data_IF_887745585385
#
_entry.id   IF_887745585385
#
_cell.length_a   1.000
_cell.length_b   1.000
_cell.length_c   1.000
_cell.angle_alpha   90.00
_cell.angle_beta   90.00
_cell.angle_gamma   90.00
#
_symmetry.space_group_name_H-M   'P 1'
#
loop_
_entity.id
_entity.type
_entity.pdbx_description
1 polymer ?
#
# COMPACT_ATOMS: atom_id res chain seq x y z
N UNK A 1 21.05 -49.77 -13.41
CA UNK A 1 22.30 -49.18 -13.66
C UNK A 1 22.03 -47.61 -13.77
N UNK A 2 21.88 -46.83 -12.80
CA UNK A 2 21.53 -45.34 -12.82
C UNK A 2 23.32 -44.50 -12.72
N UNK A 3 23.10 -43.49 -13.13
CA UNK A 3 24.82 -42.88 -12.94
C UNK A 3 23.70 -41.43 -12.69
N UNK A 4 23.56 -41.20 -11.63
CA UNK A 4 23.78 -39.68 -10.85
C UNK A 4 25.12 -38.60 -10.91
N UNK A 5 25.30 -37.71 -11.48
CA UNK A 5 25.98 -36.51 -12.26
C UNK A 5 25.43 -35.70 -10.83
N UNK A 6 26.41 -35.63 -9.78
CA UNK A 6 26.24 -34.62 -9.23
C UNK A 6 27.22 -33.21 -8.95
N UNK A 7 26.16 -32.08 -9.71
CA UNK A 7 27.08 -30.85 -9.71
C UNK A 7 27.17 -29.99 -8.58
N UNK A 8 28.39 -30.63 -7.59
CA UNK A 8 28.30 -29.99 -6.25
C UNK A 8 29.44 -28.66 -6.49
N UNK A 9 28.84 -27.69 -6.11
CA UNK A 9 29.62 -26.38 -6.25
C UNK A 9 30.07 -25.87 -4.78
N UNK A 10 30.64 -25.76 -4.16
CA UNK A 10 30.85 -25.31 -2.22
C UNK A 10 31.98 -24.16 -3.02
N UNK A 11 31.26 -22.99 -2.25
CA UNK A 11 31.67 -22.00 -1.86
C UNK A 11 30.97 -21.10 -0.89
N UNK A 12 31.17 -21.02 0.69
CA UNK A 12 32.42 -20.94 1.72
C UNK A 12 32.60 -19.69 1.99
N UNK A 13 31.78 -19.81 3.70
CA UNK A 13 31.36 -19.03 4.80
C UNK A 13 32.98 -18.42 5.08
N UNK A 14 32.99 -17.70 5.65
CA UNK A 14 33.95 -17.35 7.32
C UNK A 14 33.05 -16.36 8.33
N UNK A 15 32.57 -17.37 9.04
CA UNK A 15 33.27 -16.44 10.62
C UNK A 15 32.96 -15.64 11.00
N UNK A 16 31.38 -15.12 11.78
CA UNK A 16 31.94 -15.10 12.89
C UNK A 16 32.66 -14.28 13.85
N UNK A 17 32.73 -12.98 14.27
CA UNK A 17 33.18 -12.39 15.37
C UNK A 17 32.86 -11.19 16.52
N UNK A 18 33.22 -11.14 17.32
CA UNK A 18 31.56 -10.90 18.71
C UNK A 18 31.82 -9.63 18.93
N UNK A 19 30.33 -9.61 19.79
CA UNK A 19 30.27 -8.34 20.66
C UNK A 19 31.25 -7.76 22.02
N UNK A 20 31.33 -6.39 21.77
CA UNK A 20 32.58 -5.75 22.62
C UNK A 20 31.88 -6.09 23.75
N UNK A 21 32.76 -6.60 25.07
CA UNK A 21 32.78 -6.62 26.21
C UNK A 21 33.92 -4.94 26.73
N UNK A 22 32.95 -4.45 28.00
CA UNK A 22 33.64 -3.41 28.37
C UNK A 22 34.84 -3.72 29.23
N UNK A 23 35.87 -2.59 28.97
CA UNK A 23 36.69 -2.59 29.64
C UNK A 23 38.55 -1.81 29.49
N UNK A 24 39.32 -1.04 29.62
CA UNK A 24 39.41 -0.09 30.86
C UNK A 24 40.73 1.14 30.69
N UNK A 25 40.43 1.92 31.30
CA UNK A 25 41.97 2.74 31.57
C UNK A 25 42.42 3.44 30.34
N UNK A 26 42.67 4.62 30.02
CA UNK A 26 42.44 5.95 31.12
C UNK A 26 43.73 7.06 30.19
N UNK A 27 43.67 8.19 30.67
CA UNK A 27 43.03 9.39 31.20
C UNK A 27 43.64 10.54 30.69
N UNK A 28 42.57 11.70 30.73
CA UNK A 28 42.78 13.54 31.35
C UNK A 28 41.40 13.81 32.31
N UNK A 29 41.65 14.60 33.08
CA UNK A 29 40.98 15.04 33.95
C UNK A 29 39.95 16.40 33.65
N UNK A 30 39.55 16.85 34.71
CA UNK A 30 39.44 16.82 35.73
C UNK A 30 38.34 16.40 37.07
N UNK A 31 38.89 15.70 37.84
CA UNK A 31 37.52 15.55 39.45
C UNK A 31 36.83 16.61 39.70
N UNK A 32 35.70 16.28 40.23
CA UNK A 32 35.93 16.34 41.66
C UNK A 32 34.11 16.09 42.39
N UNK A 33 34.06 15.38 42.92
CA UNK A 33 33.14 15.09 43.99
C UNK A 33 31.85 14.40 43.55
N UNK A 34 31.43 13.17 43.58
CA UNK A 34 30.13 12.93 43.79
C UNK A 34 29.53 12.91 45.58
N UNK A 35 28.40 12.40 45.57
CA UNK A 35 28.13 12.20 46.89
C UNK A 35 27.14 13.34 48.14
N UNK A 36 26.39 13.57 47.68
CA UNK A 36 25.25 13.90 48.92
C UNK A 36 23.83 13.20 48.68
N UNK A 37 23.70 12.73 50.02
CA UNK A 37 22.31 12.15 50.30
C UNK A 37 20.99 12.90 50.53
N UNK A 38 20.20 11.67 50.34
CA UNK A 38 18.44 12.62 50.25
C UNK A 38 18.14 13.58 51.54
N UNK A 39 18.77 14.05 52.08
CA UNK A 39 18.76 15.44 53.40
C UNK A 39 19.45 16.21 53.39
N UNK A 40 18.57 16.93 53.26
CA UNK A 40 18.72 18.81 53.32
C UNK A 40 18.32 19.74 51.31
N UNK A 41 17.28 19.24 51.40
CA UNK A 41 16.70 20.67 50.21
C UNK A 41 15.66 21.40 51.90
N UNK A 42 16.21 22.23 52.63
CA UNK A 42 15.77 23.20 53.43
C UNK A 42 15.23 24.45 52.62
N UNK A 43 14.14 24.31 51.92
CA UNK A 43 13.35 25.28 51.65
C UNK A 43 13.18 26.27 53.10
N UNK A 44 14.10 27.37 52.96
CA UNK A 44 13.75 28.59 53.59
C UNK A 44 12.44 29.79 53.39
N UNK A 45 11.60 29.68 54.11
CA UNK A 45 10.55 30.14 54.02
C UNK A 45 10.30 31.52 53.07
N UNK A 46 9.32 31.55 52.31
CA UNK A 46 8.80 33.00 51.84
C UNK A 46 7.54 32.89 52.54
N UNK A 47 7.47 33.90 53.82
CA UNK A 47 5.80 34.00 53.91
C UNK A 47 5.92 35.00 53.41
N UNK A 48 4.65 36.06 53.81
CA UNK A 48 3.16 35.85 53.95
C UNK A 48 2.25 35.55 52.97
N UNK A 49 1.15 34.15 52.69
CA UNK A 49 -0.23 34.07 52.25
C UNK A 49 -0.82 35.47 52.43
N UNK A 50 -0.82 36.46 51.44
CA UNK A 50 -2.03 36.92 51.41
C UNK A 50 -3.48 35.97 51.04
N UNK A 51 -4.47 36.15 52.29
CA UNK A 51 -5.32 35.54 52.40
C UNK A 51 -6.14 36.21 51.01
N UNK A 52 -6.09 35.51 49.80
CA UNK A 52 -7.61 35.12 48.98
C UNK A 52 -8.44 34.23 48.93
N UNK A 53 -9.02 34.14 49.91
CA UNK A 53 -10.34 34.05 49.50
C UNK A 53 -11.61 34.32 48.71
N UNK A 54 -11.78 32.94 47.71
CA UNK A 54 -11.74 33.69 46.44
C UNK A 54 -11.12 33.28 45.51
N UNK A 55 -10.42 31.98 44.78
CA UNK A 55 -11.28 32.33 43.37
C UNK A 55 -11.51 30.51 43.08
N UNK A 56 -12.00 29.60 43.05
CA UNK A 56 -12.40 28.02 42.47
C UNK A 56 -12.80 28.68 40.63
N UNK A 57 -13.07 29.68 41.02
CA UNK A 57 -13.53 30.17 39.45
C UNK A 57 -12.35 30.14 38.05
N UNK A 58 -10.89 30.63 38.70
CA UNK A 58 -10.19 30.40 37.60
C UNK A 58 -9.36 29.10 37.64
N UNK A 59 -9.19 28.08 38.87
CA UNK A 59 -9.24 27.02 38.31
C UNK A 59 -10.07 26.07 37.59
N UNK A 60 -11.22 26.52 37.70
CA UNK A 60 -11.97 25.66 37.08
C UNK A 60 -12.53 26.59 35.61
N UNK A 61 -11.94 27.67 35.68
CA UNK A 61 -12.06 28.35 34.12
C UNK A 61 -10.56 27.31 33.41
N UNK A 62 -9.25 27.40 33.91
CA UNK A 62 -8.56 27.02 33.07
C UNK A 62 -8.35 25.31 32.97
N UNK A 63 -9.28 24.39 33.73
CA UNK A 63 -9.60 23.35 33.56
C UNK A 63 -10.36 22.90 32.39
N UNK A 64 -11.46 23.76 32.17
CA UNK A 64 -11.86 24.29 30.88
C UNK A 64 -11.56 24.53 29.84
N UNK A 65 -10.85 25.45 29.80
CA UNK A 65 -9.76 25.56 28.54
C UNK A 65 -8.27 24.59 28.14
N UNK A 66 -8.16 24.43 29.11
CA UNK A 66 -7.50 23.07 28.68
C UNK A 66 -8.21 21.35 28.32
N UNK A 67 -9.38 21.22 28.67
CA UNK A 67 -10.54 20.04 28.19
C UNK A 67 -10.94 21.02 26.75
N UNK A 68 -11.13 21.73 26.82
CA UNK A 68 -11.57 22.63 25.15
C UNK A 68 -10.46 22.20 24.59
N UNK A 69 -9.21 22.98 24.93
CA UNK A 69 -7.98 22.93 23.37
C UNK A 69 -7.71 21.14 23.18
N UNK A 70 -7.77 20.16 24.27
CA UNK A 70 -7.32 18.98 24.46
C UNK A 70 -8.43 18.66 23.15
N UNK A 71 -10.10 18.87 23.29
CA UNK A 71 -11.27 18.14 22.61
C UNK A 71 -10.55 18.69 20.79
N UNK A 72 -9.94 19.98 20.87
CA UNK A 72 -10.08 20.72 19.60
C UNK A 72 -8.65 19.87 19.11
N UNK A 73 -7.74 19.86 19.59
CA UNK A 73 -6.62 18.87 19.08
C UNK A 73 -7.26 17.85 19.05
N UNK A 74 -7.91 16.65 19.00
CA UNK A 74 -8.54 15.72 19.04
C UNK A 74 -9.10 15.18 17.84
N UNK A 75 -10.68 16.54 17.80
CA UNK A 75 -11.10 16.63 16.45
C UNK A 75 -10.09 16.98 15.30
N UNK A 76 -8.97 18.09 15.58
CA UNK A 76 -8.52 18.35 14.17
C UNK A 76 -7.37 17.44 14.02
N UNK A 77 -6.81 16.86 15.05
CA UNK A 77 -6.24 15.88 14.44
C UNK A 77 -6.88 14.35 13.28
N UNK A 78 -7.93 14.07 13.97
CA UNK A 78 -9.12 13.18 13.63
C UNK A 78 -9.72 14.02 12.12
N UNK A 79 -10.03 14.80 11.88
CA UNK A 79 -10.40 15.43 10.56
C UNK A 79 -9.12 15.51 9.63
N UNK A 80 -8.22 15.78 10.26
CA UNK A 80 -6.82 15.94 9.61
C UNK A 80 -6.56 14.59 8.75
N UNK A 81 -6.82 13.65 9.57
CA UNK A 81 -6.25 11.81 8.94
C UNK A 81 -7.37 11.23 8.49
N UNK A 82 -9.46 12.12 8.30
CA UNK A 82 -10.22 11.77 7.83
C UNK A 82 -9.85 12.39 6.04
N UNK A 83 -9.21 13.37 6.37
CA UNK A 83 -9.34 14.69 5.22
C UNK A 83 -7.74 13.41 4.21
N UNK A 84 -6.99 12.81 4.74
CA UNK A 84 -5.84 12.11 4.18
C UNK A 84 -6.71 11.22 3.56
N UNK A 85 -6.91 10.74 4.51
CA UNK A 85 -7.68 8.83 4.01
C UNK A 85 -8.59 9.55 2.92
N UNK A 86 -9.52 10.87 2.84
CA UNK A 86 -10.51 11.08 1.53
C UNK A 86 -9.59 10.89 0.24
N UNK A 87 -8.46 11.35 0.52
CA UNK A 87 -7.31 11.50 -0.68
C UNK A 87 -6.61 10.59 -1.16
N UNK A 88 -6.47 9.89 -0.01
CA UNK A 88 -5.32 8.34 -0.72
C UNK A 88 -6.53 7.66 -1.54
N UNK A 89 -7.89 7.28 -1.28
CA UNK A 89 -8.72 6.58 -1.73
C UNK A 89 -9.45 6.75 -2.97
N UNK A 90 -9.08 8.12 -2.81
CA UNK A 90 -9.51 9.31 -4.51
C UNK A 90 -8.27 8.77 -5.30
N UNK A 91 -8.09 7.97 -6.10
CA UNK A 91 -7.17 7.64 -6.72
C UNK A 91 -7.63 8.86 -7.73
N UNK A 92 -6.78 10.01 -8.49
CA UNK A 92 -6.98 10.81 -9.05
C UNK A 92 -7.31 10.39 -10.77
N UNK A 93 -6.65 9.31 -10.73
CA UNK A 93 -7.07 8.56 -12.32
C UNK A 93 -8.59 8.14 -12.48
N UNK A 94 -9.63 8.16 -11.28
CA UNK A 94 -10.71 7.64 -11.79
C UNK A 94 -11.73 8.89 -11.99
N UNK A 95 -11.21 10.02 -10.97
CA UNK A 95 -12.18 11.16 -11.92
C UNK A 95 -11.58 11.79 -13.48
N UNK A 96 -10.39 11.76 -13.86
CA UNK A 96 -9.72 12.25 -15.11
C UNK A 96 -10.51 10.92 -15.73
N UNK A 97 -10.71 9.94 -16.07
CA UNK A 97 -11.26 9.12 -16.90
C UNK A 97 -12.81 9.22 -17.04
N UNK A 98 -13.38 9.33 -16.13
CA UNK A 98 -14.79 10.37 -16.17
C UNK A 98 -14.94 11.60 -16.72
N UNK A 99 -13.51 12.38 -16.72
CA UNK A 99 -14.12 13.74 -17.43
C UNK A 99 -13.17 13.77 -18.92
N UNK A 100 -12.14 12.74 -18.93
CA UNK A 100 -12.29 11.87 -20.86
C UNK A 100 -13.06 11.77 -21.27
N UNK A 101 -14.24 11.18 -20.54
CA UNK A 101 -15.41 10.58 -21.07
C UNK A 101 -16.88 11.51 -21.42
N UNK A 102 -16.44 12.58 -20.75
CA UNK A 102 -17.17 13.79 -21.26
C UNK A 102 -16.90 14.17 -23.02
N UNK A 103 -15.84 14.45 -23.10
CA UNK A 103 -15.62 14.35 -24.89
C UNK A 103 -16.19 13.33 -25.81
N UNK A 104 -16.36 12.37 -25.26
CA UNK A 104 -16.89 11.40 -25.88
C UNK A 104 -18.57 10.96 -26.11
N UNK A 105 -19.04 11.72 -25.34
CA UNK A 105 -20.73 12.32 -25.64
C UNK A 105 -20.86 13.24 -26.20
N UNK A 106 -19.47 14.49 -26.14
CA UNK A 106 -19.60 15.32 -27.34
C UNK A 106 -19.53 15.02 -28.70
N UNK A 107 -18.48 13.94 -28.83
CA UNK A 107 -18.37 13.34 -30.17
C UNK A 107 -19.60 12.84 -30.48
N UNK A 108 -20.71 12.20 -30.20
CA UNK A 108 -21.65 11.91 -30.56
C UNK A 108 -22.80 12.68 -31.21
N UNK A 109 -22.95 13.72 -30.18
CA UNK A 109 -23.47 14.85 -30.30
C UNK A 109 -22.73 15.73 -31.71
N UNK A 110 -21.68 15.73 -32.17
CA UNK A 110 -20.93 16.83 -33.09
C UNK A 110 -21.38 16.40 -34.12
N UNK A 111 -21.06 14.77 -33.97
CA UNK A 111 -21.30 13.59 -35.45
C UNK A 111 -23.02 13.85 -35.69
N UNK A 112 -24.01 13.68 -34.58
CA UNK A 112 -25.25 14.11 -34.86
C UNK A 112 -25.62 15.27 -35.62
N UNK A 113 -25.06 16.43 -35.44
CA UNK A 113 -25.58 17.94 -35.87
C UNK A 113 -24.57 17.66 -37.06
N UNK A 114 -23.25 17.67 -37.20
CA UNK A 114 -22.67 17.78 -38.41
C UNK A 114 -23.26 16.97 -39.55
N UNK A 115 -24.12 15.88 -39.09
CA UNK A 115 -25.11 15.44 -40.07
C UNK A 115 -26.36 15.49 -40.47
N UNK A 116 -26.99 17.08 -39.93
CA UNK A 116 -28.14 17.76 -40.55
C UNK A 116 -28.25 17.94 -42.36
N UNK A 117 -27.54 17.63 -43.00
CA UNK A 117 -27.30 17.48 -44.59
C UNK A 117 -27.57 16.79 -44.90
N UNK A 118 -27.22 15.36 -44.21
CA UNK A 118 -27.99 13.79 -44.84
C UNK A 118 -29.57 13.47 -44.40
N UNK A 119 -30.46 14.50 -44.51
CA UNK A 119 -31.63 14.15 -44.75
C UNK A 119 -32.17 13.46 -45.81
N UNK A 120 -32.68 11.83 -45.39
CA UNK A 120 -33.22 11.35 -46.57
C UNK A 120 -32.13 9.65 -46.78
N UNK A 121 -30.94 9.65 -46.03
CA UNK A 121 -30.51 8.54 -45.99
C UNK A 121 -30.78 7.98 -44.42
N UNK A 122 -30.83 6.81 -44.63
CA UNK A 122 -30.92 5.99 -42.86
C UNK A 122 -29.47 5.19 -43.09
N UNK A 123 -28.86 6.43 -42.16
CA UNK A 123 -27.65 6.62 -41.63
C UNK A 123 -27.25 5.00 -40.85
N UNK A 124 -28.08 4.81 -39.90
CA UNK A 124 -28.39 3.32 -39.24
C UNK A 124 -27.70 2.44 -40.40
N UNK A 125 -28.93 2.22 -41.35
CA UNK A 125 -28.98 1.30 -42.28
C UNK A 125 -27.08 1.18 -43.26
N UNK A 126 -26.86 2.71 -43.22
CA UNK A 126 -25.63 2.47 -44.02
C UNK A 126 -24.22 2.33 -43.10
N UNK A 127 -24.60 2.32 -41.92
CA UNK A 127 -23.62 2.08 -40.95
C UNK A 127 -23.59 0.58 -40.85
N UNK A 128 -24.83 -0.15 -40.65
CA UNK A 128 -25.11 -1.08 -40.55
C UNK A 128 -24.41 -2.42 -41.89
N UNK A 129 -24.55 -1.27 -43.13
CA UNK A 129 -24.55 -2.16 -44.28
C UNK A 129 -22.91 -2.18 -44.34
N UNK A 130 -22.49 -1.09 -44.17
CA UNK A 130 -20.28 -1.00 -43.92
C UNK A 130 -20.05 -1.69 -42.93
N UNK A 131 -20.47 -1.92 -41.94
CA UNK A 131 -20.34 -2.72 -40.76
C UNK A 131 -20.40 -4.28 -41.07
N UNK A 132 -21.50 -4.84 -41.49
CA UNK A 132 -22.00 -5.92 -42.20
C UNK A 132 -20.49 -6.50 -43.23
N UNK A 133 -20.30 -5.59 -44.03
CA UNK A 133 -18.96 -5.95 -45.22
C UNK A 133 -17.84 -5.60 -44.97
N UNK A 134 -17.71 -4.99 -43.78
CA UNK A 134 -16.49 -5.59 -43.24
C UNK A 134 -15.96 -6.51 -42.34
N UNK A 135 -17.16 -6.95 -42.10
CA UNK A 135 -17.26 -8.36 -40.91
C UNK A 135 -17.10 -8.88 -41.84
N UNK A 136 -18.47 -9.44 -42.76
CA UNK A 136 -17.84 -10.54 -43.96
C UNK A 136 -16.40 -10.46 -45.09
N UNK A 137 -16.11 -9.57 -44.92
CA UNK A 137 -14.42 -9.44 -45.47
C UNK A 137 -13.35 -9.93 -44.72
N UNK A 138 -13.67 -9.59 -43.33
CA UNK A 138 -12.49 -9.86 -42.29
C UNK A 138 -12.85 -11.95 -42.31
N UNK A 139 -14.36 -12.19 -42.26
CA UNK A 139 -14.34 -13.65 -42.04
C UNK A 139 -13.89 -14.09 -43.29
N UNK A 140 -14.19 -13.36 -44.87
CA UNK A 140 -14.20 -14.02 -45.71
C UNK A 140 -12.19 -14.24 -45.75
N UNK A 141 -11.32 -13.55 -45.36
CA UNK A 141 -9.76 -13.21 -45.24
C UNK A 141 -9.21 -13.96 -44.06
N UNK A 142 -10.14 -14.53 -43.04
CA UNK A 142 -9.97 -15.56 -41.88
C UNK A 142 -9.13 -16.91 -42.43
N UNK A 143 -7.72 -16.50 -42.14
CA UNK A 143 -6.70 -17.47 -42.62
C UNK A 143 -7.04 -18.56 -40.85
N UNK A 144 -6.97 -19.73 -40.88
CA UNK A 144 -7.10 -20.77 -39.92
C UNK A 144 -6.32 -22.03 -40.09
N UNK A 145 -4.72 -21.83 -41.23
CA UNK A 145 -4.13 -22.54 -41.58
C UNK A 145 -2.94 -22.88 -40.17
N UNK A 146 -3.46 -21.60 -39.87
CA UNK A 146 -1.79 -21.29 -38.67
C UNK A 146 -2.41 -21.71 -37.35
N UNK A 147 -1.71 -22.56 -36.67
CA UNK A 147 -1.58 -22.43 -35.15
C UNK A 147 -0.78 -22.16 -34.26
N UNK A 148 -1.30 -20.70 -33.23
CA UNK A 148 -0.50 -20.11 -32.68
C UNK A 148 -0.32 -20.72 -31.35
N UNK A 149 0.16 -21.57 -30.34
CA UNK A 149 0.30 -21.60 -28.84
C UNK A 149 0.42 -20.53 -28.60
N UNK A 150 -0.63 -20.36 -27.27
CA UNK A 150 -0.34 -20.06 -26.24
C UNK A 150 0.16 -21.08 -24.72
N UNK A 151 1.44 -20.18 -24.18
CA UNK A 151 1.73 -21.04 -23.05
C UNK A 151 1.80 -19.92 -22.13
N UNK A 152 1.75 -19.96 -21.09
CA UNK A 152 1.14 -19.30 -19.75
C UNK A 152 1.28 -20.16 -18.45
N UNK A 153 2.09 -19.57 -17.82
CA UNK A 153 2.87 -20.39 -16.38
C UNK A 153 1.96 -20.34 -14.94
N UNK A 154 0.82 -20.86 -14.22
CA UNK A 154 -0.04 -20.84 -13.28
C UNK A 154 1.06 -20.10 -12.15
N UNK A 155 0.84 -19.36 -12.04
CA UNK A 155 0.79 -18.33 -10.39
C UNK A 155 3.13 -18.67 -10.40
N UNK A 156 3.60 -18.54 -11.57
CA UNK A 156 5.13 -18.60 -11.93
C UNK A 156 6.18 -18.44 -10.65
N UNK A 157 6.20 -17.53 -10.14
CA UNK A 157 7.01 -16.90 -9.04
C UNK A 157 6.49 -17.64 -7.76
N UNK A 158 5.27 -17.83 -7.43
CA UNK A 158 4.85 -18.65 -6.42
C UNK A 158 4.52 -20.23 -6.53
N UNK A 159 4.84 -20.80 -7.70
CA UNK A 159 4.96 -21.71 -7.84
C UNK A 159 6.47 -22.37 -8.09
N UNK A 160 7.43 -21.25 -8.69
CA UNK A 160 8.55 -21.63 -8.17
C UNK A 160 9.09 -21.87 -6.59
N UNK A 161 8.89 -20.98 -5.74
CA UNK A 161 8.64 -20.78 -4.56
C UNK A 161 7.87 -21.87 -3.51
N UNK A 162 7.05 -22.34 -4.43
CA UNK A 162 6.44 -23.38 -3.65
C UNK A 162 7.43 -25.30 -4.02
N UNK A 163 8.04 -24.95 -5.49
CA UNK A 163 8.66 -25.87 -5.22
C UNK A 163 10.08 -25.70 -4.50
N UNK A 164 10.70 -24.48 -4.43
CA UNK A 164 11.91 -24.14 -3.68
C UNK A 164 11.71 -24.99 -2.24
N UNK A 165 10.06 -24.51 -1.71
CA UNK A 165 9.81 -25.01 -0.07
C UNK A 165 8.58 -25.51 -0.23
N UNK A 166 8.28 -26.72 -0.50
CA UNK A 166 6.94 -28.03 -0.27
C UNK A 166 6.23 -27.46 0.52
N UNK A 167 6.67 -26.84 2.02
CA UNK A 167 5.60 -26.42 3.17
C UNK A 167 4.99 -25.53 3.16
N UNK A 168 4.91 -24.91 2.09
CA UNK A 168 4.06 -23.63 1.30
C UNK A 168 2.92 -24.07 0.58
N UNK A 169 2.65 -25.74 0.15
CA UNK A 169 1.89 -25.94 -1.25
C UNK A 169 0.55 -26.01 -0.11
N UNK A 170 -0.52 -25.84 -0.44
CA UNK A 170 -1.87 -25.01 0.16
C UNK A 170 -1.84 -24.15 1.36
N UNK A 171 -1.13 -23.43 1.00
CA UNK A 171 -0.99 -22.33 2.32
C UNK A 171 -1.61 -20.79 1.22
N UNK A 172 -2.30 -20.06 1.46
CA UNK A 172 -2.04 -18.99 0.59
C UNK A 172 -0.62 -18.00 0.87
N UNK A 173 -0.11 -18.01 -0.33
CA UNK A 173 0.97 -17.25 -0.34
C UNK A 173 1.34 -15.75 -1.42
N UNK A 174 2.33 -15.22 -1.35
CA UNK A 174 2.49 -14.12 -2.08
C UNK A 174 3.87 -13.57 -2.31
N UNK A 175 4.57 -13.31 -3.49
CA UNK A 175 5.91 -13.36 -3.81
C UNK A 175 5.82 -11.70 -3.81
N UNK A 176 6.76 -11.15 -3.16
CA UNK A 176 7.35 -9.77 -3.08
C UNK A 176 7.55 -8.85 -2.01
N UNK A 177 7.07 -7.55 -1.38
CA UNK A 177 7.46 -6.73 -0.47
C UNK A 177 6.20 -6.71 -0.12
N UNK A 178 6.00 -5.88 0.75
CA UNK A 178 4.64 -5.20 1.48
C UNK A 178 4.04 -3.65 0.74
N UNK A 179 5.51 -3.22 0.01
CA UNK A 179 4.83 -2.43 -1.08
C UNK A 179 3.90 -2.87 -2.08
N UNK A 180 4.15 -3.95 -2.69
CA UNK A 180 3.37 -4.71 -3.95
C UNK A 180 3.80 -5.92 -3.69
N UNK A 181 2.73 -6.69 -4.75
CA UNK A 181 2.75 -8.14 -4.35
C UNK A 181 3.14 -8.51 -5.87
N UNK A 182 3.79 -9.33 -6.18
CA UNK A 182 4.19 -9.12 -7.81
C UNK A 182 2.98 -10.80 -8.56
N UNK A 183 3.18 -11.81 -7.53
CA UNK A 183 2.17 -12.77 -7.99
C UNK A 183 1.77 -13.15 -6.23
N UNK A 184 0.56 -13.66 -6.54
CA UNK A 184 -0.43 -14.11 -5.37
C UNK A 184 -0.90 -16.05 -6.01
N UNK A 185 -0.10 -16.81 -5.52
CA UNK A 185 -0.36 -18.07 -5.27
C UNK A 185 -2.41 -18.74 -5.30
N UNK A 186 -2.63 -19.76 -5.98
CA UNK A 186 -3.81 -19.82 -6.23
C UNK A 186 -5.18 -19.69 -4.56
N UNK A 187 -4.02 -20.27 -3.86
CA UNK A 187 -5.07 -20.53 -2.77
C UNK A 187 -5.19 -18.95 -1.90
N UNK A 188 -4.30 -17.74 -2.56
CA UNK A 188 -4.20 -16.07 -1.63
C UNK A 188 -5.07 -15.35 -2.90
N UNK A 189 -5.70 -15.85 -4.31
CA UNK A 189 -6.22 -15.18 -5.24
C UNK A 189 -7.73 -15.76 -4.74
N UNK A 190 -7.90 -16.74 -3.93
CA UNK A 190 -9.38 -17.16 -3.36
C UNK A 190 -9.74 -16.23 -2.33
N UNK A 191 -8.91 -15.38 -1.84
CA UNK A 191 -9.19 -14.06 -0.63
C UNK A 191 -8.91 -13.05 -1.67
N UNK A 192 -9.15 -12.64 -2.75
CA UNK A 192 -9.24 -11.57 -3.71
C UNK A 192 -7.27 -10.66 -3.53
N UNK A 193 -6.22 -11.51 -3.48
CA UNK A 193 -5.21 -11.23 -3.69
C UNK A 193 -4.43 -11.51 -5.12
N UNK A 194 -4.12 -10.52 -5.53
CA UNK A 194 -3.45 -10.00 -6.95
C UNK A 194 -2.43 -9.53 -7.65
N UNK A 195 -1.43 -9.71 -8.54
CA UNK A 195 -0.42 -9.69 -8.90
C UNK A 195 -1.06 -7.87 -9.17
N UNK A 196 0.29 -6.53 -8.47
CA UNK A 196 -0.24 -5.29 -7.91
C UNK A 196 -1.14 -5.11 -7.23
N UNK A 197 -1.38 -5.70 -6.05
CA UNK A 197 -2.00 -5.16 -4.35
C UNK A 197 -1.15 -4.91 -3.98
N UNK A 198 -0.65 -3.78 -3.12
CA UNK A 198 0.18 -3.76 -2.29
C UNK A 198 -0.36 -4.62 -1.02
N UNK A 199 1.23 -5.03 -0.97
CA UNK A 199 1.03 -6.41 0.75
C UNK A 199 0.90 -5.64 1.86
N UNK A 200 0.47 -5.01 2.23
CA UNK A 200 -0.24 -4.55 3.37
C UNK A 200 -1.79 -4.80 3.01
N UNK A 201 -2.47 -4.43 2.09
CA UNK A 201 -3.73 -4.54 1.64
C UNK A 201 -4.35 -6.18 1.26
N UNK A 202 -3.42 -6.76 0.81
CA UNK A 202 -3.45 -8.21 0.71
C UNK A 202 -3.60 -8.36 2.44
N UNK A 203 -2.30 -8.60 2.91
CA UNK A 203 -2.58 -9.20 4.38
C UNK A 203 -3.60 -8.61 5.36
N UNK A 204 -4.15 -7.54 4.80
CA UNK A 204 -5.72 -7.28 5.23
C UNK A 204 -6.81 -8.38 4.88
N UNK A 205 -6.65 -8.43 3.47
CA UNK A 205 -7.56 -9.57 3.07
C UNK A 205 -7.22 -10.91 2.82
N UNK A 206 -6.12 -11.16 4.04
CA UNK A 206 -5.70 -12.60 3.88
C UNK A 206 -4.89 -12.84 5.35
N UNK A 207 -5.40 -12.99 6.42
CA UNK A 207 -4.21 -12.52 7.58
C UNK A 207 -3.16 -13.72 7.70
N UNK A 208 -3.95 -15.03 7.35
CA UNK A 208 -3.03 -15.91 7.39
C UNK A 208 -1.60 -16.51 5.91
N UNK A 209 -1.72 -15.24 5.07
CA UNK A 209 -1.10 -15.23 4.58
C UNK A 209 0.64 -15.19 4.69
N UNK A 210 1.71 -15.95 3.74
CA UNK A 210 2.87 -16.18 3.84
C UNK A 210 3.14 -14.99 2.63
N UNK A 211 4.09 -14.06 3.35
CA UNK A 211 4.81 -13.00 2.30
C UNK A 211 6.20 -13.22 1.73
N UNK A 212 6.61 -13.47 0.88
CA UNK A 212 8.21 -14.14 0.45
C UNK A 212 9.18 -13.35 -0.24
N UNK A 213 9.68 -12.63 0.31
CA UNK A 213 10.67 -11.05 -0.20
C UNK A 213 11.68 -11.84 -1.02
#
# INVERSE_FOLDING_TARGET
MGHTMGFSLWYGLPNVLPRPTISSDTPTGPNVLRNLTPSQFCFRGFGPSPSFSSQPIFAFSLLILSVSLSLCLSLSLSLSMYLLLRTYVTEPKAQSRSSQLKPLASYHAFYTDANAGMEGVDKERMQAIEQSKSTLDHELQRDLSRIWPHVDMDAFHAAVETLCNPALQGKPMAVDSMSTTSTGNNEARKFGVWAALPGFMASKLSPFMLLMT
#
